data_IF_471844809389
#
_entry.id   IF_471844809389
#
_cell.length_a   1.000
_cell.length_b   1.000
_cell.length_c   1.000
_cell.angle_alpha   90.00
_cell.angle_beta   90.00
_cell.angle_gamma   90.00
#
_symmetry.space_group_name_H-M   'P 1'
#
loop_
_entity.id
_entity.type
_entity.pdbx_description
1 polymer ?
#
# COMPACT_ATOMS: atom_id res chain seq x y z
N UNK A 1 10.60 -12.76 -8.47
CA UNK A 1 10.58 -13.09 -7.19
C UNK A 1 9.67 -14.00 -7.04
N UNK A 2 9.68 -14.89 -6.36
CA UNK A 2 8.55 -16.12 -5.88
C UNK A 2 7.22 -15.79 -4.90
N UNK A 3 6.28 -16.02 -4.95
CA UNK A 3 5.21 -15.69 -4.47
C UNK A 3 5.24 -15.95 -2.74
N UNK A 4 5.98 -16.59 -2.44
CA UNK A 4 6.52 -17.17 -1.00
C UNK A 4 7.67 -15.96 -0.52
N UNK A 5 8.27 -15.86 -1.36
CA UNK A 5 9.32 -14.63 -0.87
C UNK A 5 8.58 -13.13 -0.47
N UNK A 6 8.14 -12.69 -1.79
CA UNK A 6 6.88 -11.83 -1.76
C UNK A 6 6.35 -12.12 -0.79
N UNK A 7 5.38 -12.83 0.02
CA UNK A 7 4.50 -12.81 1.33
C UNK A 7 5.67 -12.64 2.61
N UNK A 8 6.69 -13.04 3.00
CA UNK A 8 7.20 -12.73 3.57
C UNK A 8 7.96 -11.42 3.66
N UNK A 9 8.38 -11.08 2.77
CA UNK A 9 8.76 -9.56 2.75
C UNK A 9 7.29 -8.39 3.27
N UNK A 10 6.36 -8.85 2.58
CA UNK A 10 5.15 -8.11 2.63
C UNK A 10 4.48 -8.38 4.11
N UNK A 11 4.56 -9.09 4.96
CA UNK A 11 4.51 -9.41 5.93
C UNK A 11 5.61 -8.83 7.15
N UNK A 12 6.92 -8.72 6.79
CA UNK A 12 7.77 -7.84 7.29
C UNK A 12 7.01 -6.61 7.26
N UNK A 13 7.19 -5.82 5.92
CA UNK A 13 6.58 -4.44 5.96
C UNK A 13 5.62 -4.21 6.68
N UNK A 14 4.69 -5.11 6.34
CA UNK A 14 3.30 -4.82 7.35
C UNK A 14 4.06 -4.79 8.97
N UNK A 15 4.56 -5.80 9.59
CA UNK A 15 5.06 -5.36 11.00
C UNK A 15 5.44 -4.43 11.31
N UNK A 16 6.73 -3.91 10.36
CA UNK A 16 7.41 -2.70 10.55
C UNK A 16 6.70 -1.69 10.32
N UNK A 17 5.58 -1.28 9.78
CA UNK A 17 4.61 -0.36 9.38
C UNK A 17 3.51 0.11 10.61
N UNK A 18 2.61 -1.28 11.06
CA UNK A 18 2.34 -1.40 11.99
C UNK A 18 3.07 -0.81 13.33
N UNK A 19 4.22 -0.84 13.44
CA UNK A 19 5.16 -0.33 14.96
C UNK A 19 4.80 0.83 14.97
N UNK A 20 5.00 1.86 14.20
CA UNK A 20 4.56 2.98 14.74
C UNK A 20 3.73 3.42 14.86
N UNK A 21 2.42 3.05 14.31
CA UNK A 21 1.13 4.03 14.58
C UNK A 21 0.35 2.94 15.65
N UNK A 22 1.29 1.42 16.00
CA UNK A 22 1.26 1.22 18.04
C UNK A 22 1.47 2.03 18.94
N UNK A 23 3.13 2.36 18.60
CA UNK A 23 3.48 3.27 19.68
C UNK A 23 3.14 4.44 19.56
N UNK A 24 2.26 5.33 18.56
CA UNK A 24 1.46 6.49 18.79
C UNK A 24 0.30 6.32 19.60
N UNK A 25 -0.45 5.34 19.49
CA UNK A 25 -1.72 5.08 20.35
C UNK A 25 -1.41 4.90 21.89
N UNK A 26 0.38 4.52 22.43
CA UNK A 26 0.21 4.00 23.29
C UNK A 26 0.76 5.89 23.97
N UNK A 27 1.32 6.46 23.05
CA UNK A 27 1.85 7.91 23.68
C UNK A 27 0.87 9.17 23.61
N UNK A 28 0.10 9.13 21.98
CA UNK A 28 -0.42 10.06 21.85
C UNK A 28 -1.15 9.99 20.71
N UNK A 29 -2.70 8.99 21.15
CA UNK A 29 -3.36 8.39 20.64
C UNK A 29 -4.39 9.79 20.09
N UNK A 30 -4.66 10.72 20.57
CA UNK A 30 -5.19 11.84 19.56
C UNK A 30 -4.36 12.42 18.00
N UNK A 31 -3.33 11.84 18.02
CA UNK A 31 -2.38 12.25 16.47
C UNK A 31 -3.15 10.55 15.69
N UNK A 32 -3.82 9.95 15.85
CA UNK A 32 -4.00 8.46 15.03
C UNK A 32 -5.54 9.26 14.90
N UNK A 33 -6.15 8.92 13.59
CA UNK A 33 -7.87 8.97 13.22
C UNK A 33 -8.18 7.40 13.41
N UNK A 34 -9.38 7.71 14.25
CA UNK A 34 -10.10 6.68 14.34
C UNK A 34 -10.52 5.49 13.85
N UNK A 35 -10.65 5.62 12.01
CA UNK A 35 -10.55 4.72 11.20
C UNK A 35 -9.29 4.46 10.87
N UNK A 36 -8.09 4.88 11.38
CA UNK A 36 -6.64 4.02 11.04
C UNK A 36 -6.62 2.87 10.26
N UNK A 37 -6.59 2.12 11.50
CA UNK A 37 -6.73 -0.12 11.21
C UNK A 37 -7.47 -0.16 9.88
N UNK A 38 -8.57 0.72 9.87
CA UNK A 38 -9.43 0.31 8.34
C UNK A 38 -8.44 0.79 7.38
N UNK A 39 -7.89 2.02 7.44
CA UNK A 39 -7.25 2.33 6.54
C UNK A 39 -5.91 1.51 5.93
N UNK A 40 -5.48 1.04 7.33
CA UNK A 40 -4.42 0.39 6.93
C UNK A 40 -4.61 -0.87 6.53
N UNK A 41 -5.47 -1.28 6.82
CA UNK A 41 -6.06 -2.84 6.20
C UNK A 41 -6.53 -2.90 5.05
N UNK A 42 -7.10 -1.62 4.49
CA UNK A 42 -6.97 -1.63 3.04
C UNK A 42 -6.07 -1.21 2.00
N UNK A 43 -5.19 -0.21 2.53
CA UNK A 43 -3.82 0.01 1.90
C UNK A 43 -3.22 -1.30 1.63
N UNK A 44 -3.28 -2.18 2.93
CA UNK A 44 -2.20 -3.22 2.72
C UNK A 44 -3.02 -4.29 1.69
N UNK A 45 -4.50 -4.68 1.48
CA UNK A 45 -5.28 -5.71 1.09
C UNK A 45 -4.67 -5.10 -0.46
N UNK A 46 -4.95 -3.65 -0.88
CA UNK A 46 -5.09 -2.99 -2.54
C UNK A 46 -3.37 -3.42 -3.06
N UNK A 47 -2.28 -2.84 -2.01
CA UNK A 47 -1.32 -2.99 -2.34
C UNK A 47 -0.44 -4.62 -2.60
N UNK A 48 -1.11 -5.75 -1.49
CA UNK A 48 -1.52 -7.38 -1.78
C UNK A 48 -1.43 -7.54 -3.12
N UNK A 49 -2.72 -7.17 -3.63
CA UNK A 49 -3.75 -6.73 -5.07
C UNK A 49 -2.38 -6.72 -6.02
N UNK A 50 -2.21 -5.23 -5.90
CA UNK A 50 -1.23 -4.79 -7.14
C UNK A 50 0.07 -5.57 -7.40
N UNK A 51 0.47 -6.04 -6.05
CA UNK A 51 1.77 -6.46 -6.17
C UNK A 51 2.05 -8.27 -6.73
N UNK A 52 0.68 -8.60 -6.26
CA UNK A 52 0.40 -10.07 -6.83
C UNK A 52 0.39 -9.88 -8.45
N UNK A 53 -0.79 -9.17 -8.66
CA UNK A 53 -1.21 -8.80 -9.86
C UNK A 53 0.00 -8.82 -10.83
N UNK A 54 0.98 -7.89 -10.59
CA UNK A 54 1.96 -7.43 -11.16
C UNK A 54 3.03 -8.91 -11.07
N UNK A 55 3.00 -9.77 -10.25
CA UNK A 55 3.71 -10.85 -10.32
C UNK A 55 3.25 -11.83 -11.20
N UNK A 56 2.00 -11.85 -11.65
CA UNK A 56 1.26 -12.83 -12.38
C UNK A 56 1.50 -12.16 -13.75
N UNK A 57 1.51 -11.01 -13.89
CA UNK A 57 1.70 -10.36 -15.19
C UNK A 57 2.78 -10.39 -15.66
N UNK A 58 3.55 -10.39 -15.08
CA UNK A 58 5.63 -10.28 -15.34
C UNK A 58 5.59 -12.05 -15.77
N UNK A 59 5.12 -13.14 -15.15
CA UNK A 59 4.89 -14.37 -16.22
C UNK A 59 5.11 -14.13 -17.41
N UNK A 60 3.69 -13.63 -17.79
CA UNK A 60 3.40 -13.29 -19.41
C UNK A 60 4.48 -12.67 -20.38
N UNK A 61 5.14 -11.43 -19.74
CA UNK A 61 6.37 -10.80 -20.22
C UNK A 61 6.18 -9.19 -19.04
N UNK A 62 8.06 -8.88 -18.92
CA UNK A 62 8.36 -7.62 -18.26
C UNK A 62 6.87 -6.48 -18.49
N UNK A 63 6.89 -6.58 -20.42
CA UNK A 63 5.84 -4.98 -20.43
C UNK A 63 4.53 -5.39 -19.72
N UNK A 64 4.17 -6.62 -19.95
CA UNK A 64 2.82 -6.97 -19.21
C UNK A 64 2.44 -6.61 -17.61
N UNK A 65 3.44 -6.90 -17.12
CA UNK A 65 3.58 -6.39 -15.55
C UNK A 65 3.69 -5.36 -15.51
N UNK A 66 4.59 -4.81 -15.98
CA UNK A 66 4.22 -2.91 -16.10
C UNK A 66 3.05 -2.45 -16.29
N UNK A 67 2.09 -3.14 -17.43
CA UNK A 67 1.09 -2.63 -17.48
C UNK A 67 0.08 -2.55 -16.79
N UNK A 68 0.56 -4.09 -16.59
CA UNK A 68 -0.91 -4.15 -15.14
C UNK A 68 -0.48 -3.57 -13.80
N UNK A 69 0.57 -3.06 -13.35
CA UNK A 69 1.31 -2.15 -12.15
C UNK A 69 0.75 -0.79 -12.59
N UNK A 70 0.47 -0.57 -14.04
CA UNK A 70 0.06 1.08 -14.00
C UNK A 70 -1.78 0.83 -13.89
N UNK A 71 -1.85 0.43 -14.19
CA UNK A 71 -3.84 0.01 -14.19
C UNK A 71 -4.05 -0.08 -12.72
N UNK A 72 -3.87 -1.53 -12.16
CA UNK A 72 -4.02 -1.79 -10.55
C UNK A 72 -3.60 -0.63 -9.49
N UNK A 73 -1.95 0.64 -9.90
CA UNK A 73 -1.90 1.54 -9.09
C UNK A 73 -2.90 2.61 -9.10
N UNK A 74 -3.35 2.78 -10.67
CA UNK A 74 -4.43 3.65 -10.91
C UNK A 74 -5.89 3.44 -9.67
N UNK A 75 -6.13 2.02 -10.21
CA UNK A 75 -7.43 1.59 -9.48
C UNK A 75 -7.42 1.74 -8.24
N UNK A 76 -6.26 1.44 -7.40
CA UNK A 76 -6.11 1.58 -6.28
C UNK A 76 -5.88 3.32 -5.62
N UNK A 77 -5.53 4.18 -6.31
CA UNK A 77 -5.91 5.55 -5.82
C UNK A 77 -7.60 5.83 -6.05
N UNK A 78 -8.06 5.34 -7.14
CA UNK A 78 -9.86 5.84 -7.26
C UNK A 78 -10.00 5.26 -6.12
N UNK A 79 -10.15 4.02 -5.78
CA UNK A 79 -10.43 3.03 -4.47
C UNK A 79 -9.91 4.10 -3.15
N UNK A 80 -8.94 4.57 -2.55
CA UNK A 80 -8.78 5.11 -1.97
C UNK A 80 -9.68 6.69 -1.79
N UNK A 81 -9.50 7.43 -3.09
CA UNK A 81 -10.62 8.42 -2.80
C UNK A 81 -11.67 8.57 -2.90
N UNK A 82 -12.50 7.62 -3.41
CA UNK A 82 -14.08 6.89 -3.02
C UNK A 82 -13.93 6.54 -1.61
N UNK A 83 -12.72 6.22 -0.94
CA UNK A 83 -12.99 6.09 0.69
C UNK A 83 -13.28 7.07 1.02
N UNK A 84 -11.56 8.03 0.72
CA UNK A 84 -11.57 8.93 1.75
C UNK A 84 -13.12 10.15 1.93
N UNK A 85 -13.54 10.42 0.48
CA UNK A 85 -15.06 11.13 0.23
C UNK A 85 -16.34 10.17 1.13
N UNK A 86 -15.95 9.09 1.22
CA UNK A 86 -17.01 8.23 2.05
C UNK A 86 -17.14 8.70 3.43
N UNK A 87 -15.72 8.77 3.85
CA UNK A 87 -15.31 8.33 5.42
C UNK A 87 -15.04 10.08 5.80
N UNK A 88 -15.37 11.11 5.19
CA UNK A 88 -14.64 12.52 5.44
C UNK A 88 -16.28 13.30 5.38
N UNK A 89 -17.10 12.63 4.82
CA UNK A 89 -18.49 12.62 4.48
C UNK A 89 -19.23 12.04 5.93
N UNK A 90 -19.20 11.35 6.95
CA UNK A 90 -19.78 10.99 7.74
C UNK A 90 -18.85 11.15 8.97
N UNK A 91 -17.68 11.41 8.94
CA UNK A 91 -16.92 12.12 10.37
C UNK A 91 -16.79 13.21 10.10
N UNK A 92 -16.58 13.96 10.93
CA UNK A 92 -15.62 15.43 11.47
C UNK A 92 -14.01 15.15 11.51
N UNK A 93 -13.07 15.31 10.85
CA UNK A 93 -11.83 14.99 10.85
C UNK A 93 -10.87 16.01 10.75
N UNK A 94 -9.76 16.10 11.43
CA UNK A 94 -9.02 17.45 11.61
C UNK A 94 -7.98 17.06 10.16
N UNK A 95 -8.29 18.35 9.31
CA UNK A 95 -7.69 18.22 7.97
C UNK A 95 -6.29 17.41 8.10
N UNK A 96 -5.87 18.20 8.77
CA UNK A 96 -4.02 17.96 8.76
C UNK A 96 -3.46 16.41 9.41
N UNK A 97 -4.27 16.08 10.94
CA UNK A 97 -4.01 14.82 10.87
C UNK A 97 -4.67 13.88 9.93
N UNK A 98 -5.91 13.36 9.21
CA UNK A 98 -6.45 12.77 8.14
C UNK A 98 -5.58 12.69 6.83
N UNK A 99 -4.81 14.03 6.44
CA UNK A 99 -3.97 13.95 5.33
C UNK A 99 -2.52 13.08 6.10
N UNK A 100 -1.65 13.35 7.37
CA UNK A 100 -0.60 12.83 7.60
C UNK A 100 -0.89 11.04 7.79
N UNK A 101 -1.88 10.76 8.36
CA UNK A 101 -2.43 9.30 8.08
C UNK A 101 -2.62 8.65 7.01
N UNK A 102 -3.22 9.35 5.80
CA UNK A 102 -3.48 8.90 4.69
C UNK A 102 -1.86 8.96 3.92
N UNK A 103 -1.10 10.25 3.83
CA UNK A 103 0.36 10.01 3.15
C UNK A 103 1.38 9.18 3.42
N UNK A 104 1.14 8.77 5.25
CA UNK A 104 1.76 7.94 5.88
C UNK A 104 1.52 6.77 5.20
N UNK A 105 0.49 6.03 4.59
CA UNK A 105 0.10 4.87 4.95
C UNK A 105 0.39 4.53 2.86
N UNK A 106 0.22 5.61 2.65
CA UNK A 106 0.26 5.84 1.07
C UNK A 106 1.42 5.45 0.17
N UNK A 107 2.40 6.58 1.07
CA UNK A 107 3.90 6.21 0.35
C UNK A 107 4.78 5.27 0.96
N UNK A 108 4.10 4.45 2.39
CA UNK A 108 5.09 3.24 2.33
C UNK A 108 4.40 2.24 1.26
N UNK A 109 3.00 2.45 1.02
CA UNK A 109 2.84 1.15 0.39
C UNK A 109 3.01 1.78 -0.84
N UNK A 110 3.46 2.68 -1.65
CA UNK A 110 3.62 2.79 -2.83
C UNK A 110 5.45 2.80 -3.28
N UNK A 111 5.91 2.95 -2.58
CA UNK A 111 7.42 2.81 -1.77
C UNK A 111 8.07 0.53 -2.05
N UNK A 112 6.96 0.35 -1.17
CA UNK A 112 6.96 -1.39 -1.23
C UNK A 112 6.93 -1.25 -2.77
N UNK A 113 5.61 -0.82 -3.44
CA UNK A 113 4.92 -1.65 -4.72
C UNK A 113 6.02 -1.46 -5.89
N UNK A 114 6.20 -0.03 -5.86
CA UNK A 114 7.51 0.24 -6.84
C UNK A 114 9.27 -0.47 -6.39
N UNK A 115 9.47 -0.96 -5.26
CA UNK A 115 10.82 -1.69 -5.07
C UNK A 115 10.11 -2.97 -5.57
N UNK A 116 9.04 -3.98 -5.36
CA UNK A 116 8.79 -4.66 -5.65
C UNK A 116 8.70 -5.17 -7.21
N UNK A 117 8.32 -4.43 -8.02
CA UNK A 117 8.03 -4.18 -9.81
C UNK A 117 9.73 -4.32 -9.79
N UNK A 118 10.54 -2.76 -9.57
CA UNK A 118 11.64 -3.01 -10.06
C UNK A 118 12.92 -4.25 -9.60
N UNK A 119 12.81 -4.43 -8.56
CA UNK A 119 13.47 -5.79 -8.73
C UNK A 119 12.93 -7.10 -9.38
N UNK A 120 11.49 -7.27 -9.81
CA UNK A 120 11.17 -8.18 -10.79
C UNK A 120 11.64 -7.84 -11.84
N UNK A 121 11.58 -6.93 -12.27
CA UNK A 121 12.13 -6.13 -13.35
C UNK A 121 13.25 -6.43 -14.11
N UNK A 122 14.04 -6.48 -12.43
CA UNK A 122 16.08 -6.16 -12.81
C UNK A 122 15.95 -7.79 -12.73
N UNK A 123 15.37 -9.06 -12.52
CA UNK A 123 15.68 -10.26 -12.42
C UNK A 123 15.35 -10.75 -14.10
N UNK A 124 14.00 -9.80 -14.35
CA UNK A 124 13.90 -10.95 -15.85
C UNK A 124 15.05 -9.88 -17.13
N UNK A 125 15.57 -8.98 -16.57
CA UNK A 125 16.40 -8.24 -17.48
C UNK A 125 17.44 -8.08 -17.19
N UNK A 126 18.61 -9.59 -16.54
CA UNK A 126 19.66 -8.95 -16.34
C UNK A 126 20.61 -8.60 -17.78
N UNK A 127 20.87 -7.08 -17.34
CA UNK A 127 21.87 -6.55 -17.74
C UNK A 127 22.91 -6.70 -17.55
#
# INVERSE_FOLDING_TARGET
MNLKQFAFRFIVFMLITALLPVLLQLFKPLLLISAFWKLFILFNLLTAVVCVSCLVGNQKGSLAGTQIFLVATVLKMLMCMVFIAIYTRQHEVNAIQFVCNFFYLYILNTVFELSTLLRNLRLQNPK
#
